data_IF_245592797491
#
_entry.id   IF_245592797491
#
_cell.length_a   1.000
_cell.length_b   1.000
_cell.length_c   1.000
_cell.angle_alpha   90.00
_cell.angle_beta   90.00
_cell.angle_gamma   90.00
#
_symmetry.space_group_name_H-M   'P 1'
#
loop_
_entity.id
_entity.type
_entity.pdbx_description
1 polymer ?
#
# COMPACT_ATOMS: atom_id res chain seq x y z
N UNK A 1 -10.75 15.52 -3.95
CA UNK A 1 -9.31 16.57 -3.68
C UNK A 1 -8.45 16.99 -4.52
N UNK A 2 -8.03 19.01 -3.97
CA UNK A 2 -7.50 19.22 -5.31
C UNK A 2 -6.10 19.41 -4.18
N UNK A 3 -5.05 19.59 -4.94
CA UNK A 3 -3.87 19.70 -4.34
C UNK A 3 -2.44 19.69 -5.15
N UNK A 4 -1.85 20.70 -4.44
CA UNK A 4 0.04 20.54 -5.37
C UNK A 4 0.81 19.55 -4.99
N UNK A 5 1.65 18.85 -5.40
CA UNK A 5 2.22 17.61 -4.79
C UNK A 5 1.48 16.30 -4.29
N UNK A 6 0.43 16.25 -4.60
CA UNK A 6 -0.45 15.47 -3.61
C UNK A 6 -0.25 14.04 -4.73
N UNK A 7 -0.37 12.88 -4.27
CA UNK A 7 -0.53 11.68 -4.84
C UNK A 7 -2.25 11.15 -5.19
N UNK A 8 -2.54 10.24 -6.08
CA UNK A 8 -3.89 10.00 -6.73
C UNK A 8 -4.04 9.09 -5.20
N UNK A 9 -3.47 8.35 -5.15
CA UNK A 9 -3.92 7.63 -4.51
C UNK A 9 -4.07 7.98 -2.61
N UNK A 10 -3.97 8.97 -2.05
CA UNK A 10 -4.73 9.50 -1.27
C UNK A 10 -6.08 9.31 -1.28
N UNK A 11 -7.07 9.67 -2.47
CA UNK A 11 -8.23 9.12 -1.97
C UNK A 11 -8.48 7.49 -2.51
N UNK A 12 -7.91 6.66 -2.45
CA UNK A 12 -8.02 5.23 -2.49
C UNK A 12 -8.44 4.43 -1.20
N UNK A 13 -9.65 3.65 -1.40
CA UNK A 13 -10.05 3.05 0.33
C UNK A 13 -9.20 2.08 0.21
N UNK A 14 -8.35 1.16 -0.54
CA UNK A 14 -8.07 -0.02 -0.06
C UNK A 14 -9.11 -1.13 0.75
N UNK A 15 -8.53 -2.26 0.58
CA UNK A 15 -9.07 -2.99 1.38
C UNK A 15 -8.51 -4.36 2.33
N UNK A 16 -7.37 -3.73 2.66
CA UNK A 16 -6.30 -4.42 3.56
C UNK A 16 -6.23 -4.22 4.78
N UNK A 17 -6.38 -4.79 5.98
CA UNK A 17 -6.51 -4.29 7.63
C UNK A 17 -5.03 -4.87 8.35
N UNK A 18 -3.70 -4.99 7.49
CA UNK A 18 -2.59 -5.11 7.50
C UNK A 18 -1.97 -3.65 8.11
N UNK A 19 -1.35 -3.50 9.45
CA UNK A 19 -0.84 -2.38 9.19
C UNK A 19 0.86 -2.67 9.55
N UNK A 20 1.38 -2.16 8.55
CA UNK A 20 2.54 -2.93 8.82
C UNK A 20 3.86 -2.41 9.97
N UNK A 21 4.80 -2.84 10.20
CA UNK A 21 5.37 -1.80 11.82
C UNK A 21 6.44 -1.50 11.19
N UNK A 22 7.49 -1.66 10.07
CA UNK A 22 7.91 -1.07 9.79
C UNK A 22 7.62 -0.24 8.15
N UNK A 23 8.12 0.83 7.79
CA UNK A 23 7.98 1.62 6.34
C UNK A 23 8.77 0.58 4.89
N UNK A 24 9.12 -0.59 4.97
CA UNK A 24 10.11 -1.16 4.20
C UNK A 24 9.08 -2.57 3.71
N UNK A 25 8.02 -2.57 4.12
CA UNK A 25 6.69 -3.18 3.88
C UNK A 25 5.52 -1.86 3.35
N UNK A 26 5.29 -1.93 2.25
CA UNK A 26 4.05 -1.23 1.88
C UNK A 26 2.94 -1.81 2.56
N UNK A 27 1.87 -0.57 2.85
CA UNK A 27 0.80 -1.02 3.25
C UNK A 27 -0.16 -1.90 2.52
N UNK A 28 0.16 -3.55 2.25
CA UNK A 28 -0.86 -4.11 1.38
C UNK A 28 -0.81 -4.24 -0.18
N UNK A 29 0.63 -3.45 -0.86
CA UNK A 29 1.37 -4.14 -1.98
C UNK A 29 0.89 -2.72 -2.84
N UNK A 30 -0.88 -2.23 -2.61
CA UNK A 30 -1.41 -1.40 -3.41
C UNK A 30 -1.25 0.39 -3.19
N UNK A 31 -0.07 0.82 -2.31
CA UNK A 31 0.47 1.90 -2.86
C UNK A 31 1.26 2.33 -2.49
N UNK A 32 2.05 1.31 -3.37
CA UNK A 32 3.47 2.33 -3.58
C UNK A 32 3.82 2.80 -4.80
N UNK A 33 2.74 1.91 -5.87
CA UNK A 33 2.95 1.44 -7.33
C UNK A 33 1.76 2.39 -8.15
N UNK A 34 0.57 1.77 -7.40
CA UNK A 34 -0.77 1.97 -7.99
C UNK A 34 -1.25 3.23 -7.58
N UNK A 35 -0.68 4.53 -8.19
CA UNK A 35 -1.03 5.96 -8.20
C UNK A 35 -0.42 6.74 -7.61
N UNK A 36 1.06 6.70 -7.76
CA UNK A 36 1.93 7.46 -8.14
C UNK A 36 2.05 8.76 -9.38
N UNK A 37 0.89 9.56 -8.41
CA UNK A 37 0.98 10.31 -9.23
C UNK A 37 2.47 11.17 -8.69
N UNK A 38 2.96 11.62 -10.59
CA UNK A 38 3.75 12.41 -10.73
C UNK A 38 3.53 13.76 -10.04
N UNK A 39 4.36 14.41 -9.40
CA UNK A 39 4.60 15.27 -8.11
C UNK A 39 3.67 16.90 -8.80
N UNK A 40 2.57 16.51 -8.88
CA UNK A 40 1.92 17.82 -9.74
C UNK A 40 0.97 18.41 -9.39
N UNK A 41 -0.09 19.17 -9.79
CA UNK A 41 -1.31 19.54 -9.87
C UNK A 41 -2.20 18.14 -9.65
N UNK A 42 -2.58 17.89 -8.67
CA UNK A 42 -3.36 16.55 -8.65
C UNK A 42 -5.19 16.78 -8.50
N UNK A 43 -6.02 16.47 -9.10
CA UNK A 43 -7.15 16.54 -8.40
C UNK A 43 -8.19 15.23 -8.82
N UNK A 44 -8.06 14.66 -7.58
CA UNK A 44 -8.78 13.63 -7.23
C UNK A 44 -10.30 12.98 -6.36
N UNK A 45 -10.96 12.34 -6.42
CA UNK A 45 -12.38 12.02 -6.04
C UNK A 45 -12.53 10.77 -5.64
N UNK A 46 -13.27 10.48 -4.53
CA UNK A 46 -13.82 9.19 -3.83
C UNK A 46 -15.24 8.94 -3.64
N UNK A 47 -15.83 7.87 -4.30
CA UNK A 47 -17.42 8.28 -4.14
C UNK A 47 -17.86 6.79 -3.23
N UNK A 48 -17.81 6.66 -2.07
CA UNK A 48 -18.68 5.23 -1.09
C UNK A 48 -20.44 5.21 -1.70
N UNK A 49 -20.37 3.90 -1.89
CA UNK A 49 -21.61 3.60 -2.07
C UNK A 49 -22.36 2.95 -0.81
N UNK A 50 -23.99 2.55 -0.56
CA UNK A 50 -24.19 1.95 0.51
C UNK A 50 -24.20 0.62 -0.39
N UNK A 51 -23.89 -0.42 0.98
CA UNK A 51 -23.52 -1.83 0.91
C UNK A 51 -21.86 -1.90 0.62
N UNK A 52 -20.84 -1.27 0.52
CA UNK A 52 -20.00 -1.06 0.88
C UNK A 52 -18.76 -0.83 -0.16
N UNK A 53 -19.42 -0.72 -1.60
CA UNK A 53 -18.78 -0.68 -3.19
C UNK A 53 -18.13 0.66 -2.73
N UNK A 54 -17.26 1.15 -3.20
CA UNK A 54 -16.60 2.49 -3.75
C UNK A 54 -15.60 2.25 -4.92
N UNK A 55 -15.51 4.09 -5.58
CA UNK A 55 -15.03 4.07 -6.51
C UNK A 55 -14.15 5.16 -6.33
N UNK A 56 -12.97 5.23 -6.81
CA UNK A 56 -12.13 6.33 -6.43
C UNK A 56 -10.76 6.52 -7.63
N UNK A 57 -10.77 8.26 -8.34
CA UNK A 57 -9.98 8.36 -8.87
C UNK A 57 -9.26 9.40 -9.65
N UNK A 58 -8.18 9.96 -10.10
CA UNK A 58 -8.28 11.25 -10.69
C UNK A 58 -6.76 11.60 -11.61
N UNK A 59 -7.09 12.51 -12.05
CA UNK A 59 -5.78 13.13 -12.75
C UNK A 59 -4.38 13.56 -11.97
N UNK A 60 -3.55 13.27 -12.27
CA UNK A 60 -2.43 14.29 -11.82
C UNK A 60 -1.67 15.12 -12.73
N UNK A 61 -0.89 16.03 -13.10
CA UNK A 61 -0.17 16.35 -13.98
C UNK A 61 1.68 17.40 -13.23
N UNK A 62 2.94 17.04 -14.05
CA UNK A 62 3.88 16.84 -13.35
C UNK A 62 3.95 18.54 -13.36
N UNK A 63 5.63 18.96 -13.09
CA UNK A 63 5.35 20.55 -12.59
C UNK A 63 5.37 21.37 -13.80
N UNK A 64 5.13 20.99 -14.51
CA UNK A 64 4.89 22.24 -15.90
C UNK A 64 3.51 23.12 -15.63
N UNK A 65 2.74 21.96 -14.93
CA UNK A 65 1.15 22.17 -14.78
C UNK A 65 0.32 21.96 -16.06
N UNK A 66 -0.90 21.59 -15.64
CA UNK A 66 -1.93 20.83 -16.52
C UNK A 66 -2.06 21.77 -17.92
N UNK A 67 -2.05 22.66 -17.96
CA UNK A 67 -1.71 23.36 -19.24
C UNK A 67 -1.06 23.31 -20.10
N UNK A 68 0.70 22.69 -19.74
CA UNK A 68 1.29 23.04 -20.44
C UNK A 68 1.80 21.86 -21.61
N UNK A 69 2.43 22.12 -22.46
CA UNK A 69 2.41 21.38 -24.01
C UNK A 69 3.64 20.31 -23.58
N UNK A 70 4.59 20.02 -22.82
CA UNK A 70 5.13 19.08 -22.19
C UNK A 70 4.45 18.38 -21.52
N UNK A 71 3.98 17.27 -21.53
CA UNK A 71 2.92 16.46 -20.94
C UNK A 71 3.65 15.47 -20.31
N UNK A 72 3.73 15.46 -18.64
CA UNK A 72 4.05 14.40 -18.07
C UNK A 72 2.56 14.01 -17.27
N UNK A 73 1.47 13.32 -17.92
CA UNK A 73 0.45 13.37 -16.91
C UNK A 73 0.24 11.81 -16.28
N UNK A 74 -0.24 11.99 -15.12
CA UNK A 74 -1.10 10.49 -14.74
C UNK A 74 -2.31 10.05 -14.39
N UNK A 75 -2.91 9.36 -14.83
CA UNK A 75 -4.43 8.69 -14.13
C UNK A 75 -4.58 8.01 -13.81
N UNK A 76 -5.45 7.41 -12.45
CA UNK A 76 -5.55 6.53 -11.45
C UNK A 76 -6.99 6.49 -10.97
N UNK A 77 -7.21 5.05 -11.17
CA UNK A 77 -8.76 4.26 -10.70
C UNK A 77 -8.77 3.70 -9.67
N UNK A 78 -9.76 3.48 -8.61
CA UNK A 78 -9.79 2.14 -7.63
C UNK A 78 -11.18 1.90 -7.66
N UNK A 79 -11.59 0.38 -7.48
CA UNK A 79 -12.93 -0.38 -7.50
C UNK A 79 -12.63 -0.78 -6.06
N UNK A 80 -13.27 -0.46 -4.95
CA UNK A 80 -12.92 -1.36 -3.59
C UNK A 80 -14.70 -2.02 -3.21
N UNK A 81 -14.46 -2.93 -2.52
CA UNK A 81 -15.91 -3.74 -1.52
C UNK A 81 -15.52 -4.04 -0.74
N UNK A 82 -15.78 -3.87 0.24
CA UNK A 82 -15.69 -3.95 1.64
C UNK A 82 -17.14 -4.48 1.98
N UNK A 83 -16.56 -5.63 3.24
CA UNK A 83 -17.73 -6.37 3.66
C UNK A 83 -18.03 -6.89 5.20
N UNK A 84 -18.02 -6.63 6.08
CA UNK A 84 -17.89 -7.06 8.03
C UNK A 84 -16.63 -8.05 7.89
N UNK A 85 -16.63 -9.20 6.80
CA UNK A 85 -15.37 -9.84 7.23
C UNK A 85 -14.31 -10.28 5.94
N UNK A 86 -14.96 -9.49 4.88
CA UNK A 86 -13.82 -9.50 3.70
C UNK A 86 -13.43 -8.05 3.11
N UNK A 87 -12.60 -7.95 2.11
CA UNK A 87 -12.41 -6.58 1.25
C UNK A 87 -11.41 -6.87 0.10
N UNK A 88 -11.68 -6.52 -0.76
CA UNK A 88 -10.90 -6.52 -1.97
C UNK A 88 -11.29 -4.87 -3.07
N UNK A 89 -9.81 -5.00 -2.88
CA UNK A 89 -9.91 -3.56 -3.73
C UNK A 89 -8.47 -3.90 -5.23
N UNK A 90 -9.02 -3.11 -6.42
CA UNK A 90 -8.85 -3.39 -7.66
C UNK A 90 -7.80 -2.06 -8.29
N UNK A 91 -6.87 -1.52 -8.38
CA UNK A 91 -6.58 0.16 -8.80
C UNK A 91 -5.16 -0.68 -9.78
N UNK A 92 -5.76 0.85 -10.57
CA UNK A 92 -4.96 0.64 -11.76
C UNK A 92 -4.38 2.32 -12.35
N UNK A 93 -2.98 2.73 -12.65
CA UNK A 93 -3.05 3.82 -12.78
C UNK A 93 -2.05 3.61 -14.49
N UNK A 94 -2.41 4.91 -15.26
CA UNK A 94 -1.13 5.12 -16.19
C UNK A 94 -0.45 6.72 -15.57
N UNK A 95 1.12 6.42 -15.93
CA UNK A 95 1.73 7.47 -15.57
C UNK A 95 2.65 7.77 -16.74
N UNK A 96 2.49 8.72 -17.79
CA UNK A 96 3.70 9.14 -18.49
C UNK A 96 4.30 9.89 -17.77
N UNK A 97 5.89 9.85 -18.90
CA UNK A 97 7.07 10.63 -18.45
C UNK A 97 8.30 10.19 -19.14
N UNK A 98 9.21 10.10 -18.65
CA UNK A 98 10.60 9.93 -19.40
C UNK A 98 10.24 8.07 -19.89
N UNK A 99 9.57 7.67 -18.88
CA UNK A 99 9.09 6.11 -19.35
C UNK A 99 7.95 6.17 -19.07
N UNK A 100 6.78 5.80 -19.96
CA UNK A 100 5.61 5.96 -20.16
C UNK A 100 5.13 4.28 -19.27
N UNK A 101 4.40 4.11 -18.00
CA UNK A 101 4.15 3.07 -17.23
C UNK A 101 2.90 2.74 -16.67
N UNK A 102 2.42 1.85 -16.96
CA UNK A 102 1.86 1.07 -16.65
C UNK A 102 1.26 0.38 -14.96
N UNK A 103 0.31 0.89 -14.13
CA UNK A 103 0.37 -0.17 -12.97
C UNK A 103 -0.96 -0.56 -12.51
N UNK A 104 -0.76 -1.92 -12.07
CA UNK A 104 -1.98 -2.36 -11.74
C UNK A 104 -1.60 -2.88 -9.75
N UNK A 105 -2.85 -3.16 -9.25
CA UNK A 105 -2.46 -4.14 -8.03
C UNK A 105 -3.81 -4.40 -7.74
N UNK A 106 -4.46 -5.23 -6.78
CA UNK A 106 -5.07 -6.09 -6.36
C UNK A 106 -4.30 -6.55 -4.86
N UNK A 107 -5.13 -6.08 -3.93
CA UNK A 107 -5.19 -5.86 -2.46
C UNK A 107 -6.79 -6.50 -1.85
N UNK A 108 -6.68 -7.55 -0.56
CA UNK A 108 -8.03 -7.82 0.02
C UNK A 108 -7.28 -8.26 1.36
N UNK A 109 -8.57 -8.27 2.16
CA UNK A 109 -8.36 -9.00 3.36
C UNK A 109 -9.49 -10.26 3.31
N UNK A 110 -9.37 -10.96 4.71
CA UNK A 110 -10.67 -12.20 4.96
C UNK A 110 -10.27 -12.07 6.28
N UNK A 111 -11.51 -11.33 7.16
CA UNK A 111 -11.33 -11.54 8.60
C UNK A 111 -11.84 -12.91 9.32
N UNK A 112 -11.44 -14.06 9.81
CA UNK A 112 -11.76 -15.25 10.58
C UNK A 112 -12.29 -14.86 11.94
N UNK A 113 -12.32 -15.80 12.95
CA UNK A 113 -12.57 -15.48 14.15
C UNK A 113 -11.57 -15.23 15.06
N UNK A 114 -10.69 -15.79 14.77
CA UNK A 114 -9.33 -15.54 15.72
C UNK A 114 -8.00 -14.82 14.93
N UNK A 115 -7.88 -14.87 13.51
CA UNK A 115 -6.89 -13.80 12.91
C UNK A 115 -7.90 -13.52 11.45
N UNK A 116 -7.27 -12.18 11.13
CA UNK A 116 -7.10 -11.30 9.60
C UNK A 116 -6.13 -11.72 8.93
N UNK A 117 -6.01 -12.39 7.46
CA UNK A 117 -5.00 -12.43 6.44
C UNK A 117 -5.64 -10.77 5.80
N UNK A 118 -4.04 -10.62 5.19
CA UNK A 118 -4.80 -9.26 4.48
C UNK A 118 -3.32 -9.73 3.38
N UNK A 119 -3.50 -9.96 1.92
CA UNK A 119 -2.53 -9.81 0.82
C UNK A 119 -3.01 -8.99 -0.19
N UNK A 120 -1.91 -8.60 -0.92
CA UNK A 120 -2.05 -7.65 -2.19
C UNK A 120 -0.75 -8.36 -2.96
N UNK A 121 -0.62 -7.79 -4.21
CA UNK A 121 0.00 -8.11 -5.43
C UNK A 121 -0.23 -6.94 -6.32
N UNK A 122 1.02 -6.11 -6.58
CA UNK A 122 1.12 -5.48 -7.65
C UNK A 122 2.10 -5.38 -9.31
N UNK A 123 1.92 -4.90 -9.82
CA UNK A 123 2.67 -4.69 -11.16
C UNK A 123 3.23 -3.61 -11.84
N UNK A 124 4.13 -3.34 -12.12
CA UNK A 124 4.36 -2.51 -12.71
C UNK A 124 5.12 -2.59 -14.29
N UNK A 125 4.89 -1.82 -15.45
CA UNK A 125 5.06 -2.80 -16.37
C UNK A 125 5.06 -1.01 -17.29
N UNK A 126 6.68 -1.25 -17.69
CA UNK A 126 7.35 0.07 -18.09
C UNK A 126 7.05 -0.14 -19.77
N UNK A 127 6.94 1.01 -20.64
CA UNK A 127 6.85 1.01 -21.88
C UNK A 127 8.51 0.60 -22.75
N UNK A 128 8.44 -0.80 -23.22
CA UNK A 128 9.82 -1.03 -23.69
C UNK A 128 11.00 -1.78 -22.34
N UNK A 129 10.68 -2.03 -21.35
CA UNK A 129 11.17 -2.63 -19.94
C UNK A 129 10.42 -3.57 -19.85
N UNK A 130 11.19 -4.52 -18.98
CA UNK A 130 10.38 -5.95 -18.26
C UNK A 130 9.43 -5.40 -17.24
N UNK A 131 8.61 -6.45 -17.36
CA UNK A 131 7.11 -6.05 -16.29
C UNK A 131 8.12 -6.76 -14.97
N UNK A 132 7.37 -5.91 -13.61
CA UNK A 132 8.02 -6.19 -12.36
C UNK A 132 6.72 -6.98 -11.76
N UNK A 133 7.03 -7.24 -10.55
CA UNK A 133 6.07 -7.62 -10.04
C UNK A 133 6.40 -7.68 -8.44
N UNK A 134 5.11 -7.25 -7.29
CA UNK A 134 5.68 -7.61 -6.07
C UNK A 134 4.33 -8.21 -4.87
N UNK A 135 4.65 -8.70 -4.11
CA UNK A 135 3.36 -9.00 -3.32
C UNK A 135 3.39 -9.01 -1.81
N UNK A 136 2.51 -9.13 -0.84
CA UNK A 136 2.25 -8.36 0.08
C UNK A 136 1.47 -10.10 0.80
N UNK A 137 2.10 -10.42 2.46
CA UNK A 137 0.77 -11.08 2.82
C UNK A 137 1.20 -10.31 4.55
N UNK A 138 -0.22 -10.39 4.96
CA UNK A 138 0.00 -10.29 6.55
C UNK A 138 -0.93 -10.84 7.02
N UNK A 139 -0.56 -11.18 8.55
CA UNK A 139 -1.57 -11.76 9.42
C UNK A 139 -1.56 -11.34 10.42
N UNK A 140 -2.99 -10.98 10.91
CA UNK A 140 -3.19 -10.27 12.48
C UNK A 140 -4.01 -11.28 13.50
N UNK A 141 -3.65 -11.19 14.60
CA UNK A 141 -3.95 -11.81 15.44
C UNK A 141 -4.18 -11.40 16.82
N UNK A 142 -5.61 -11.05 16.74
CA UNK A 142 -6.14 -9.64 17.60
C UNK A 142 -6.06 -9.83 19.22
N UNK A 143 -6.44 -11.00 19.67
CA UNK A 143 -6.92 -11.73 21.15
C UNK A 143 -5.43 -12.41 21.57
N UNK A 144 -4.23 -11.97 21.29
CA UNK A 144 -3.40 -12.47 22.11
C UNK A 144 -2.90 -11.90 22.93
N UNK A 145 -3.48 -12.73 24.51
CA UNK A 145 -3.42 -11.74 25.70
C UNK A 145 -4.30 -10.53 25.77
N UNK A 146 -3.45 -9.44 25.82
CA UNK A 146 -4.24 -8.44 26.05
C UNK A 146 -4.10 -7.12 24.83
N UNK A 147 -3.04 -7.99 24.10
CA UNK A 147 -3.08 -7.49 22.64
C UNK A 147 -2.85 -8.22 21.54
N UNK A 148 -2.42 -7.44 20.19
CA UNK A 148 -2.65 -8.01 18.85
C UNK A 148 -1.21 -8.73 18.66
N UNK A 149 -0.57 -9.44 18.11
CA UNK A 149 0.46 -10.10 17.42
C UNK A 149 0.05 -10.39 15.99
N UNK A 150 1.55 -9.40 15.24
CA UNK A 150 1.39 -9.10 13.65
C UNK A 150 2.21 -9.58 12.74
N UNK A 151 2.54 -10.72 12.39
CA UNK A 151 3.39 -10.97 10.98
C UNK A 151 3.31 -10.31 10.08
N UNK A 152 4.18 -10.32 8.51
CA UNK A 152 4.04 -9.88 7.79
C UNK A 152 5.58 -10.29 6.70
N UNK A 153 5.09 -10.49 5.33
CA UNK A 153 6.05 -10.73 4.42
C UNK A 153 6.05 -10.27 3.06
N UNK A 154 6.69 -9.48 2.66
CA UNK A 154 6.86 -8.70 1.30
C UNK A 154 7.76 -9.00 0.64
N UNK A 155 7.92 -8.94 -0.86
CA UNK A 155 9.02 -8.03 -1.62
C UNK A 155 9.30 -6.70 -0.98
N UNK A 156 10.68 -7.06 -1.25
CA UNK A 156 11.11 -5.65 -0.81
C UNK A 156 11.10 -4.60 -1.89
N UNK A 157 11.33 -4.59 -2.77
CA UNK A 157 10.73 -4.18 -4.06
C UNK A 157 9.77 -4.19 -5.30
N UNK A 158 9.62 -4.09 -6.19
CA UNK A 158 8.79 -4.74 -7.60
C UNK A 158 10.24 -5.38 -8.55
N UNK A 159 10.13 -6.77 -8.73
CA UNK A 159 11.06 -7.38 -9.67
C UNK A 159 10.63 -7.77 -10.66
N UNK A 160 11.33 -7.85 -11.55
CA UNK A 160 11.25 -8.55 -13.29
C UNK A 160 11.90 -9.95 -12.66
N UNK A 161 11.52 -10.79 -13.90
CA UNK A 161 11.71 -11.75 -13.79
C UNK A 161 13.18 -12.36 -13.78
N UNK A 162 13.43 -11.82 -14.14
CA UNK A 162 15.23 -11.31 -14.50
C UNK A 162 16.09 -11.20 -13.19
N UNK A 163 15.47 -10.78 -11.92
CA UNK A 163 15.91 -10.10 -11.37
C UNK A 163 15.92 -11.37 -10.21
N UNK A 164 16.96 -10.71 -8.72
CA UNK A 164 16.71 -11.92 -7.71
C UNK A 164 15.71 -10.83 -6.38
N UNK A 165 15.05 -11.85 -6.36
CA UNK A 165 14.53 -11.54 -5.14
C UNK A 165 14.59 -10.95 -4.21
N UNK A 166 14.55 -9.73 -3.35
CA UNK A 166 14.41 -9.86 -2.09
C UNK A 166 13.53 -9.67 -1.15
N UNK A 167 13.02 -9.95 0.17
CA UNK A 167 11.75 -9.82 1.19
C UNK A 167 12.31 -9.20 2.18
N UNK A 168 11.13 -8.96 2.68
CA UNK A 168 10.80 -7.82 3.84
C UNK A 168 10.28 -9.34 4.60
N UNK A 169 10.46 -9.15 5.80
CA UNK A 169 9.65 -9.91 7.42
C UNK A 169 9.61 -9.16 8.16
N UNK A 170 8.84 -9.25 8.65
CA UNK A 170 8.63 -8.71 9.87
C UNK A 170 7.46 -9.10 11.07
N UNK A 171 7.52 -8.87 12.55
CA UNK A 171 7.07 -9.29 13.46
C UNK A 171 6.78 -8.70 14.44
N UNK A 172 5.74 -7.96 14.74
CA UNK A 172 5.12 -7.13 16.11
C UNK A 172 4.42 -7.61 16.87
N UNK A 173 4.38 -6.92 18.30
CA UNK A 173 3.23 -7.47 19.13
C UNK A 173 3.20 -5.78 19.97
N UNK A 174 1.65 -5.39 19.28
CA UNK A 174 0.89 -4.43 19.84
C UNK A 174 0.10 -4.52 21.05
N UNK A 175 0.26 -3.87 22.57
CA UNK A 175 0.19 -4.36 23.72
C UNK A 175 -0.27 -2.28 24.19
N UNK A 176 -1.64 -3.02 24.20
CA UNK A 176 -2.66 -0.91 25.01
C UNK A 176 -1.84 -0.96 26.25
N UNK A 177 -1.43 0.07 26.99
CA UNK A 177 -0.81 0.16 27.81
C UNK A 177 -2.34 1.06 29.02
N UNK A 178 -2.96 1.47 28.15
CA UNK A 178 -4.09 2.24 28.64
C UNK A 178 -4.71 2.83 27.39
N UNK A 179 -6.04 3.44 27.57
CA UNK A 179 -6.98 3.86 26.57
C UNK A 179 -6.12 4.72 25.53
N UNK A 180 -4.71 5.51 26.17
CA UNK A 180 -4.77 6.61 25.31
C UNK A 180 -2.46 6.00 24.72
N UNK A 181 -2.47 5.59 25.39
CA UNK A 181 -1.15 5.11 24.99
C UNK A 181 -0.80 2.65 24.20
N UNK A 182 -0.51 2.84 23.31
CA UNK A 182 -0.17 1.37 23.08
C UNK A 182 1.99 1.79 22.84
N UNK A 183 2.25 0.58 23.47
CA UNK A 183 3.54 -0.03 23.13
C UNK A 183 3.57 -1.17 21.83
N UNK A 184 4.43 -1.12 20.70
CA UNK A 184 4.55 -2.44 19.63
C UNK A 184 6.42 -2.31 19.94
N UNK A 185 6.85 -3.30 20.55
CA UNK A 185 8.27 -4.01 19.84
C UNK A 185 7.47 -4.79 18.93
N UNK A 186 9.07 -4.77 18.02
CA UNK A 186 8.75 -5.69 16.71
C UNK A 186 9.82 -5.50 16.52
N UNK A 187 10.46 -6.92 15.19
CA UNK A 187 11.33 -7.43 15.05
C UNK A 187 11.49 -6.72 13.33
N UNK A 188 12.62 -6.80 12.77
CA UNK A 188 12.39 -6.96 11.26
C UNK A 188 13.58 -7.26 10.61
N UNK A 189 13.27 -8.25 9.40
CA UNK A 189 14.40 -8.81 8.69
C UNK A 189 14.15 -7.90 6.94
N UNK A 190 15.18 -7.18 5.92
CA UNK A 190 14.91 -7.05 4.94
C UNK A 190 16.16 -7.14 4.42
N UNK A 191 15.67 -8.54 3.46
CA UNK A 191 16.94 -8.67 2.62
C UNK A 191 17.42 -7.71 1.46
N UNK A 192 17.99 -8.10 1.16
CA UNK A 192 19.01 -6.83 -0.26
C UNK A 192 20.40 -7.31 -0.19
N UNK A 193 21.08 -6.81 -0.77
CA UNK A 193 22.44 -7.08 -1.29
C UNK A 193 23.59 -7.25 0.28
N UNK A 194 22.94 -6.57 1.35
CA UNK A 194 23.32 -6.51 2.37
C UNK A 194 22.37 -6.45 3.21
N UNK A 195 21.90 -7.53 4.23
CA UNK A 195 20.49 -7.83 4.89
C UNK A 195 20.21 -6.70 6.08
N UNK A 196 19.03 -6.18 6.27
CA UNK A 196 19.27 -5.36 7.60
C UNK A 196 18.24 -5.38 8.50
N UNK A 197 18.23 -5.90 9.97
CA UNK A 197 17.77 -6.71 10.85
C UNK A 197 18.11 -5.71 11.85
N UNK A 198 16.85 -5.63 12.31
CA UNK A 198 16.78 -4.81 13.40
C UNK A 198 15.91 -5.29 14.48
N UNK A 199 15.30 -4.54 15.76
CA UNK A 199 14.62 -4.52 16.82
C UNK A 199 14.36 -2.83 17.15
N UNK A 200 12.70 -3.29 16.87
CA UNK A 200 12.12 -1.30 17.09
C UNK A 200 10.76 -1.69 18.01
N UNK A 201 10.90 -0.21 18.47
CA UNK A 201 9.62 -0.09 19.79
C UNK A 201 8.99 0.73 19.58
N UNK A 202 7.36 1.00 18.86
CA UNK A 202 7.07 1.78 18.26
C UNK A 202 5.98 2.24 19.85
N UNK A 203 5.92 3.48 19.50
CA UNK A 203 5.29 4.07 20.86
C UNK A 203 3.99 4.94 20.29
N UNK A 204 2.68 4.99 20.21
CA UNK A 204 1.68 5.01 19.95
C UNK A 204 0.91 6.12 20.96
N UNK A 205 0.18 7.45 21.02
CA UNK A 205 -0.50 7.87 21.77
C UNK A 205 -1.28 8.52 21.00
N UNK A 206 -3.03 8.58 21.71
CA UNK A 206 -3.83 9.03 21.48
C UNK A 206 -4.65 10.01 22.49
N UNK A 207 -5.22 11.26 21.99
CA UNK A 207 -5.64 12.50 22.98
C UNK A 207 -7.08 12.64 22.80
#
# INVERSE_FOLDING_TARGET
>A
MVGDNTDISAVYTGACAYNAFTDYMGNCGTGNSVGLGTKGVTAAMSYAFDGGFSLAGGISSTPTGILAKVEDDAFGLEAAYTADSYGIAVAYSDVEGTTDTTYWGVNGMYAFDFATISAGVESEDPVGGSTKTGFFVGLSFPEVGAGTFDIGLATSANYASSDTEYYTYEASYSYPINDGMTITPGVFIKEGTTDDTGFAVKTSFSF
#
